data_IF_930062532524
#
_entry.id   IF_930062532524
#
_cell.length_a   1.000
_cell.length_b   1.000
_cell.length_c   1.000
_cell.angle_alpha   90.00
_cell.angle_beta   90.00
_cell.angle_gamma   90.00
#
_symmetry.space_group_name_H-M   'P 1'
#
loop_
_entity.id
_entity.type
_entity.pdbx_description
1 polymer ?
#
# COMPACT_ATOMS: atom_id res chain seq x y z
N UNK A 1 0.83 35.43 36.11
CA UNK A 1 1.67 35.10 37.14
C UNK A 1 2.92 35.65 36.61
N UNK A 2 3.59 35.49 35.35
CA UNK A 2 4.50 35.77 35.06
C UNK A 2 5.17 37.41 35.60
N UNK A 3 3.93 38.33 35.53
CA UNK A 3 4.26 39.56 35.91
C UNK A 3 4.69 39.56 37.58
N UNK A 4 3.98 38.68 38.04
CA UNK A 4 4.18 38.40 39.68
C UNK A 4 5.88 38.41 40.53
N UNK A 5 6.35 37.75 39.11
CA UNK A 5 7.50 36.83 39.52
C UNK A 5 8.47 38.08 38.63
N UNK A 6 8.58 39.26 38.04
CA UNK A 6 9.37 40.39 37.72
C UNK A 6 9.86 39.72 36.46
N UNK A 7 9.07 38.93 36.07
CA UNK A 7 9.48 38.39 34.28
C UNK A 7 9.36 39.29 33.29
N UNK A 8 10.48 40.15 32.37
CA UNK A 8 10.45 41.16 31.94
C UNK A 8 9.50 41.01 30.51
N UNK A 9 8.70 42.26 30.47
CA UNK A 9 7.39 42.40 29.47
C UNK A 9 7.82 41.76 27.92
N UNK A 10 9.19 41.93 27.51
CA UNK A 10 9.00 41.46 26.03
C UNK A 10 9.68 40.24 26.25
N UNK A 11 9.64 39.64 27.57
CA UNK A 11 9.55 38.21 26.92
C UNK A 11 8.17 37.32 27.07
N UNK A 12 7.45 38.33 27.82
CA UNK A 12 5.96 37.92 28.22
C UNK A 12 5.27 37.88 26.57
N UNK A 13 5.82 39.64 26.06
CA UNK A 13 4.96 39.48 24.99
C UNK A 13 5.60 38.77 23.27
N UNK A 14 6.67 38.08 24.03
CA UNK A 14 7.45 36.94 22.74
C UNK A 14 6.59 35.69 23.46
N UNK A 15 6.26 35.45 24.16
CA UNK A 15 5.91 34.34 24.77
C UNK A 15 4.05 34.27 23.93
N UNK A 16 3.30 35.32 24.23
CA UNK A 16 2.12 35.53 23.74
C UNK A 16 1.90 35.50 21.85
N UNK A 17 3.16 35.48 21.23
CA UNK A 17 3.30 35.38 19.98
C UNK A 17 3.31 34.19 19.46
N UNK A 18 3.54 33.16 20.11
CA UNK A 18 3.75 31.76 19.95
C UNK A 18 2.82 30.61 19.97
N UNK A 19 2.29 30.40 18.86
CA UNK A 19 1.02 29.42 18.91
C UNK A 19 1.16 28.42 19.40
N UNK A 20 2.56 27.80 19.01
CA UNK A 20 2.94 26.52 19.41
C UNK A 20 4.71 26.38 19.85
N UNK A 21 4.56 26.30 21.76
CA UNK A 21 5.47 25.64 21.88
C UNK A 21 6.44 24.75 21.62
N UNK A 22 7.53 24.55 20.52
CA UNK A 22 8.19 23.23 21.02
C UNK A 22 9.90 23.96 21.26
N UNK A 23 10.17 23.23 22.08
CA UNK A 23 11.56 23.26 22.32
C UNK A 23 12.11 22.59 21.04
N UNK A 24 13.52 23.20 20.89
CA UNK A 24 14.46 23.92 19.54
C UNK A 24 15.23 22.22 19.91
N UNK A 25 15.29 21.26 20.64
CA UNK A 25 15.45 19.74 20.79
C UNK A 25 14.23 18.84 19.88
N UNK A 26 13.17 19.49 20.31
CA UNK A 26 12.20 18.28 19.66
C UNK A 26 11.97 18.41 17.99
N UNK A 27 12.05 20.26 17.74
CA UNK A 27 12.38 19.92 16.17
C UNK A 27 13.77 19.92 15.66
N UNK A 28 14.58 19.77 16.25
CA UNK A 28 16.20 19.36 15.50
C UNK A 28 16.12 17.38 15.47
N UNK A 29 15.30 16.98 16.58
CA UNK A 29 15.11 15.22 16.42
C UNK A 29 14.07 15.37 15.72
N UNK A 30 13.11 16.01 15.17
CA UNK A 30 12.17 15.67 14.09
C UNK A 30 12.69 16.29 12.46
N UNK A 31 13.59 17.03 12.60
CA UNK A 31 14.44 17.21 11.44
C UNK A 31 15.35 16.21 10.93
N UNK A 32 16.13 15.90 12.08
CA UNK A 32 16.76 14.15 11.48
C UNK A 32 16.36 12.91 11.79
N UNK A 33 15.13 12.84 11.99
CA UNK A 33 14.08 11.53 11.36
C UNK A 33 13.55 12.18 9.85
N UNK A 34 13.41 12.77 9.46
CA UNK A 34 13.05 13.33 8.02
C UNK A 34 14.24 13.66 7.06
N UNK A 35 15.49 14.13 7.53
CA UNK A 35 16.63 13.35 6.21
C UNK A 35 16.82 12.00 6.78
N UNK A 36 16.62 11.32 7.44
CA UNK A 36 17.16 9.86 7.56
C UNK A 36 16.20 9.18 6.98
N UNK A 37 14.67 9.72 6.89
CA UNK A 37 13.48 9.06 5.64
C UNK A 37 14.05 9.56 4.45
N UNK A 38 14.12 11.14 4.16
CA UNK A 38 14.80 11.38 2.75
C UNK A 38 15.90 10.37 2.34
N UNK A 39 17.13 10.36 3.16
CA UNK A 39 18.54 9.44 2.60
C UNK A 39 17.76 8.28 2.19
N UNK A 40 16.85 7.37 3.14
CA UNK A 40 16.28 5.99 2.13
C UNK A 40 15.47 6.50 1.39
N UNK A 41 14.98 7.10 0.47
CA UNK A 41 14.12 7.76 -0.46
C UNK A 41 14.86 7.65 -1.52
N UNK A 42 16.48 8.54 -1.33
CA UNK A 42 16.87 8.97 -2.19
C UNK A 42 18.07 7.65 -2.16
N UNK A 43 18.69 6.77 -1.53
CA UNK A 43 19.68 6.29 -1.30
C UNK A 43 19.34 4.55 -1.69
N UNK A 44 17.68 3.97 -1.18
CA UNK A 44 17.01 2.59 -1.04
C UNK A 44 15.66 3.13 -1.46
N UNK A 45 15.68 3.51 -2.76
CA UNK A 45 13.88 3.80 -3.28
C UNK A 45 13.02 2.84 -2.89
N UNK A 46 13.66 1.58 -3.40
CA UNK A 46 12.25 0.20 -3.71
C UNK A 46 12.09 -0.29 -2.22
N UNK A 47 13.48 0.04 -0.91
CA UNK A 47 13.07 -0.23 0.27
C UNK A 47 12.17 1.09 0.97
N UNK A 48 12.19 2.44 0.58
CA UNK A 48 11.31 3.19 0.94
C UNK A 48 9.86 2.82 0.71
N UNK A 49 9.62 2.78 -0.87
CA UNK A 49 8.61 2.08 -1.16
C UNK A 49 7.81 1.87 -0.79
N UNK A 50 8.44 0.28 -0.42
CA UNK A 50 8.15 -1.34 0.10
C UNK A 50 7.87 -0.60 1.51
N UNK A 51 8.46 -0.40 2.29
CA UNK A 51 7.85 0.05 3.88
C UNK A 51 6.66 1.12 3.92
N UNK A 52 7.19 2.10 2.87
CA UNK A 52 5.36 3.40 3.24
C UNK A 52 4.35 2.31 2.50
N UNK A 53 4.65 1.49 1.40
CA UNK A 53 2.77 0.61 1.29
C UNK A 53 2.63 -0.59 2.00
N UNK A 54 3.64 -0.84 3.04
CA UNK A 54 3.22 -1.87 3.95
C UNK A 54 2.54 -0.90 5.34
N UNK A 55 3.04 0.39 5.86
CA UNK A 55 3.06 0.53 6.97
C UNK A 55 2.23 1.93 6.90
N UNK A 56 2.16 2.91 5.49
CA UNK A 56 2.13 3.87 6.11
C UNK A 56 0.45 4.18 4.84
N UNK A 57 0.37 3.90 3.96
CA UNK A 57 -0.93 3.36 2.63
C UNK A 57 -1.66 3.42 3.68
N UNK A 58 -2.86 4.40 3.61
CA UNK A 58 -4.11 3.87 3.97
C UNK A 58 -5.46 3.42 2.93
N UNK A 59 -5.00 3.74 1.53
CA UNK A 59 -5.89 3.58 0.18
C UNK A 59 -5.30 2.63 -0.61
N UNK A 60 -4.32 2.17 -0.26
CA UNK A 60 -3.76 1.55 -1.46
C UNK A 60 -4.78 0.09 -2.01
N UNK A 61 -4.90 0.28 -3.44
CA UNK A 61 -5.66 -0.99 -4.28
C UNK A 61 -4.35 -1.05 -4.97
N UNK A 62 -4.65 -2.27 -5.33
CA UNK A 62 -3.78 -3.40 -6.17
C UNK A 62 -4.48 -2.80 -7.75
N UNK A 63 -6.01 -3.08 -7.77
CA UNK A 63 -6.56 -2.44 -9.34
C UNK A 63 -6.46 -1.65 -9.87
N UNK A 64 -5.84 -0.06 -9.02
CA UNK A 64 -6.34 1.23 -9.65
C UNK A 64 -4.51 2.11 -9.17
N UNK A 65 -3.37 1.01 -8.93
CA UNK A 65 -2.05 1.08 -8.37
C UNK A 65 -1.19 0.28 -9.27
N UNK A 66 -1.25 -0.77 -9.75
CA UNK A 66 -0.38 -1.60 -9.99
C UNK A 66 -0.35 -2.42 -11.39
N UNK A 67 -1.41 -2.17 -11.87
CA UNK A 67 -1.52 -2.34 -12.86
C UNK A 67 -0.98 -1.39 -14.77
N UNK A 68 0.07 -0.74 -14.38
CA UNK A 68 0.91 0.16 -14.99
C UNK A 68 0.97 1.75 -15.07
N UNK A 69 1.20 2.33 -15.27
CA UNK A 69 1.46 3.88 -15.48
C UNK A 69 0.22 4.40 -15.65
N UNK A 70 -0.19 4.21 -17.47
CA UNK A 70 -1.54 4.36 -17.99
C UNK A 70 -2.63 4.72 -17.26
N UNK A 71 -3.12 3.43 -16.73
CA UNK A 71 -3.85 3.19 -16.06
C UNK A 71 -4.10 4.07 -14.65
N UNK A 72 -3.41 4.37 -14.21
CA UNK A 72 -3.02 4.84 -12.95
C UNK A 72 -3.06 6.23 -13.15
N UNK A 73 -2.64 6.60 -14.40
CA UNK A 73 -2.92 8.19 -14.88
C UNK A 73 -4.15 8.50 -15.29
N UNK A 74 -4.85 7.50 -15.67
CA UNK A 74 -6.81 7.64 -16.38
C UNK A 74 -7.43 7.92 -14.36
N UNK A 75 -7.14 6.67 -13.58
CA UNK A 75 -7.71 6.85 -12.16
C UNK A 75 -7.04 7.81 -12.00
N UNK A 76 -6.33 8.53 -11.73
CA UNK A 76 -5.86 10.36 -11.26
C UNK A 76 -6.88 11.38 -11.82
N UNK A 77 -6.93 11.09 -13.28
CA UNK A 77 -7.79 11.85 -13.93
C UNK A 77 -9.36 11.96 -13.36
N UNK A 78 -9.63 10.84 -13.20
CA UNK A 78 -10.85 10.89 -12.51
C UNK A 78 -11.39 11.25 -11.30
N UNK A 79 -10.02 11.03 -10.24
CA UNK A 79 -10.54 11.64 -9.07
C UNK A 79 -9.88 12.87 -8.83
N UNK A 80 -9.08 13.64 -9.92
CA UNK A 80 -9.23 14.75 -9.91
C UNK A 80 -10.51 15.37 -10.06
N UNK A 81 -11.39 14.85 -11.23
CA UNK A 81 -12.39 15.65 -11.56
C UNK A 81 -13.90 15.91 -10.30
N UNK A 82 -13.73 14.75 -9.57
CA UNK A 82 -14.44 14.62 -8.36
C UNK A 82 -13.76 14.96 -7.27
N UNK A 83 -13.04 15.73 -7.46
CA UNK A 83 -12.08 16.09 -6.07
C UNK A 83 -12.87 16.80 -5.07
N UNK A 84 -14.20 17.54 -5.53
CA UNK A 84 -14.88 18.29 -4.17
C UNK A 84 -15.65 17.37 -3.48
N UNK A 85 -16.42 16.09 -4.02
CA UNK A 85 -16.99 15.06 -3.64
C UNK A 85 -16.31 13.64 -2.94
N UNK A 86 -14.88 13.77 -2.81
CA UNK A 86 -14.50 12.80 -2.53
C UNK A 86 -14.52 12.26 -0.98
N UNK A 87 -15.00 11.17 -0.67
CA UNK A 87 -15.08 10.77 0.55
C UNK A 87 -13.47 10.48 1.28
N UNK A 88 -13.65 10.19 2.33
CA UNK A 88 -12.19 10.55 3.11
C UNK A 88 -10.97 9.05 2.84
N UNK A 89 -11.55 8.08 2.77
CA UNK A 89 -11.07 6.93 1.93
C UNK A 89 -10.44 6.82 0.58
N UNK A 90 -11.25 7.98 -0.26
CA UNK A 90 -10.96 8.23 -1.27
C UNK A 90 -9.94 9.39 -1.28
N UNK A 91 -9.80 10.16 -0.76
CA UNK A 91 -8.61 10.47 -0.81
C UNK A 91 -7.68 10.40 0.21
N UNK A 92 -7.70 9.13 1.09
CA UNK A 92 -6.06 8.76 1.79
C UNK A 92 -5.68 7.12 -0.04
N UNK A 93 -6.33 7.17 -1.07
CA UNK A 93 -6.06 6.50 -2.09
C UNK A 93 -5.83 7.18 -3.45
N UNK A 94 -6.52 8.34 -3.30
CA UNK A 94 -5.65 9.73 -4.22
C UNK A 94 -4.42 9.88 -3.88
N UNK A 95 -4.12 9.92 -2.49
CA UNK A 95 -2.82 9.96 -1.46
C UNK A 95 -1.77 9.09 -2.20
N UNK A 96 -2.11 8.05 -2.30
CA UNK A 96 -1.25 6.52 -2.30
C UNK A 96 -1.05 7.19 -3.92
N UNK A 97 -2.38 6.62 -4.67
CA UNK A 97 -2.07 7.22 -6.00
C UNK A 97 -0.89 8.04 -6.56
N UNK A 98 -0.52 8.89 -5.30
CA UNK A 98 0.40 10.67 -6.04
C UNK A 98 1.68 9.88 -5.83
N UNK A 99 2.03 8.89 -4.30
CA UNK A 99 2.78 8.46 -4.57
C UNK A 99 3.79 7.57 -5.35
N UNK A 100 2.38 6.43 -5.58
CA UNK A 100 2.66 5.52 -7.22
C UNK A 100 3.21 6.39 -7.54
N UNK A 101 2.52 7.27 -8.56
CA UNK A 101 2.91 8.49 -9.43
C UNK A 101 4.14 8.45 -9.77
N UNK A 102 4.93 9.08 -8.37
CA UNK A 102 6.24 9.16 -8.27
C UNK A 102 6.86 8.44 -8.52
N UNK A 103 6.43 7.08 -7.76
CA UNK A 103 7.49 5.96 -8.06
C UNK A 103 7.53 5.74 -9.50
N UNK A 104 6.78 5.69 -10.45
CA UNK A 104 6.65 5.16 -11.68
C UNK A 104 7.62 6.60 -12.59
N UNK A 105 7.17 7.77 -12.08
CA UNK A 105 8.15 8.60 -12.75
C UNK A 105 9.20 8.85 -12.46
N UNK A 106 9.87 8.24 -11.68
CA UNK A 106 11.22 7.21 -10.88
C UNK A 106 12.18 6.13 -11.66
N UNK A 107 10.80 5.75 -12.45
CA UNK A 107 11.83 4.25 -13.06
C UNK A 107 11.30 3.06 -12.78
N UNK A 108 11.09 3.29 -11.43
CA UNK A 108 10.51 2.42 -10.57
C UNK A 108 8.83 0.97 -10.75
N UNK A 109 8.70 0.26 -10.62
CA UNK A 109 7.65 -0.13 -11.33
C UNK A 109 7.09 -1.78 -10.40
N UNK A 110 5.95 -1.79 -10.39
CA UNK A 110 5.29 -3.27 -9.84
C UNK A 110 6.12 -4.81 -10.37
N UNK A 111 5.62 -5.45 -9.87
CA UNK A 111 5.39 -6.91 -10.64
C UNK A 111 4.06 -7.23 -9.91
N UNK A 112 3.86 -8.29 -11.04
CA UNK A 112 2.29 -9.12 -10.22
C UNK A 112 2.22 -10.07 -9.44
N UNK A 113 1.51 -9.95 -8.45
CA UNK A 113 1.42 -10.56 -7.18
C UNK A 113 1.54 -11.71 -7.14
N UNK A 114 2.41 -13.03 -6.84
CA UNK A 114 3.01 -14.46 -7.40
C UNK A 114 2.20 -14.81 -5.84
N UNK A 115 1.32 -16.00 -5.65
CA UNK A 115 0.38 -15.94 -4.43
C UNK A 115 1.15 -17.36 -3.87
N UNK A 116 2.61 -17.70 -4.33
CA UNK A 116 3.35 -18.71 -3.49
C UNK A 116 4.67 -18.00 -3.02
N UNK A 117 4.94 -16.59 -3.42
CA UNK A 117 5.89 -15.77 -2.93
C UNK A 117 5.23 -14.72 -2.16
N UNK A 118 4.03 -13.81 -2.53
CA UNK A 118 3.55 -12.86 -1.43
C UNK A 118 3.37 -13.03 -0.26
N UNK A 119 3.69 -11.48 0.43
CA UNK A 119 3.48 -11.88 1.81
C UNK A 119 1.79 -11.32 2.57
N UNK A 120 1.22 -11.34 2.99
CA UNK A 120 0.23 -11.13 3.43
C UNK A 120 -0.55 -9.47 3.46
N UNK A 121 0.52 -8.61 4.37
CA UNK A 121 0.47 -7.70 5.00
C UNK A 121 1.65 -6.52 4.25
N UNK A 122 2.63 -7.26 3.69
CA UNK A 122 3.97 -6.35 3.13
C UNK A 122 4.69 -6.81 2.13
N UNK A 123 4.51 -5.47 1.59
CA UNK A 123 5.45 -5.40 -0.25
C UNK A 123 7.08 -6.08 0.68
N UNK A 124 7.07 -6.49 -0.85
CA UNK A 124 8.95 -6.92 -0.95
C UNK A 124 9.06 -6.39 -2.39
N UNK A 125 10.51 -5.91 -1.98
CA UNK A 125 11.42 -6.27 -2.89
C UNK A 125 12.04 -7.18 -3.87
N UNK A 126 11.79 -7.50 -4.98
CA UNK A 126 12.45 -8.96 -5.61
C UNK A 126 12.68 -8.05 -7.27
N UNK A 127 13.99 -8.89 -7.29
CA UNK A 127 14.38 -8.47 -9.21
C UNK A 127 14.39 -6.90 -9.01
N UNK A 128 14.46 -6.27 -8.25
CA UNK A 128 14.38 -4.83 -8.37
C UNK A 128 13.28 -3.97 -9.01
N UNK A 129 12.18 -4.59 -8.65
CA UNK A 129 10.89 -4.67 -8.51
C UNK A 129 10.16 -4.41 -7.25
N UNK A 130 8.91 -4.14 -7.13
CA UNK A 130 7.75 -4.15 -5.87
C UNK A 130 6.83 -5.27 -6.22
N UNK A 131 7.13 -6.48 -4.98
CA UNK A 131 5.66 -7.61 -5.14
C UNK A 131 4.72 -6.67 -4.20
N UNK A 132 3.29 -6.10 -4.48
CA UNK A 132 2.51 -5.98 -3.40
C UNK A 132 2.18 -7.36 -2.43
N UNK A 133 1.46 -6.47 -1.57
CA UNK A 133 1.26 -7.43 -0.19
C UNK A 133 -0.32 -8.16 -0.97
N UNK A 134 -0.97 -8.96 -0.51
CA UNK A 134 -2.19 -9.77 -1.20
C UNK A 134 -3.03 -9.07 -0.24
N UNK A 135 -3.65 -8.11 0.87
CA UNK A 135 -3.87 -7.08 1.47
C UNK A 135 -4.52 -6.56 0.69
N UNK A 136 -3.66 -5.85 -0.64
CA UNK A 136 -3.63 -4.98 -1.26
C UNK A 136 -4.94 -5.41 -2.47
N UNK A 137 -5.43 -6.16 -2.37
CA UNK A 137 -6.29 -7.06 -3.39
C UNK A 137 -7.60 -6.17 -2.74
N UNK A 138 -8.33 -5.10 -3.76
CA UNK A 138 -9.93 -4.95 -3.03
C UNK A 138 -10.35 -6.20 -2.35
N UNK A 139 -10.83 -6.31 -1.27
CA UNK A 139 -11.83 -7.00 -0.36
C UNK A 139 -10.75 -8.06 -0.15
N UNK A 140 -10.02 -8.29 -0.27
CA UNK A 140 -8.89 -9.74 0.42
C UNK A 140 -8.55 -9.06 1.81
N UNK A 141 -9.30 -9.28 2.86
CA UNK A 141 -9.11 -8.71 4.46
C UNK A 141 -7.95 -9.70 4.59
N UNK A 142 -6.85 -9.05 5.28
CA UNK A 142 -5.74 -9.76 6.24
C UNK A 142 -5.93 -11.14 6.60
N UNK A 143 -7.10 -11.36 7.18
CA UNK A 143 -7.07 -13.11 7.54
C UNK A 143 -7.01 -13.89 6.74
N UNK A 144 -7.63 -13.62 5.37
CA UNK A 144 -7.95 -13.97 4.29
C UNK A 144 -6.24 -14.27 3.49
N UNK A 145 -5.73 -13.07 3.45
CA UNK A 145 -4.39 -13.04 3.22
C UNK A 145 -3.30 -14.02 3.76
N UNK A 146 -3.67 -13.66 4.88
CA UNK A 146 -2.77 -14.99 5.74
C UNK A 146 -3.01 -16.72 5.25
N UNK A 147 -4.51 -16.56 5.35
CA UNK A 147 -4.77 -17.75 4.83
C UNK A 147 -4.57 -18.43 3.52
N UNK A 148 -4.43 -17.24 2.64
CA UNK A 148 -3.52 -17.44 0.72
C UNK A 148 -2.26 -17.96 1.25
N UNK A 149 -1.22 -17.02 1.84
CA UNK A 149 0.06 -17.47 2.52
C UNK A 149 0.36 -18.64 3.12
N UNK A 150 -0.59 -19.45 4.05
CA UNK A 150 -0.67 -20.61 4.92
C UNK A 150 -0.55 -21.42 3.91
N UNK A 151 -2.09 -21.67 3.34
CA UNK A 151 -1.90 -22.84 2.36
C UNK A 151 -1.29 -22.93 1.35
N UNK A 152 -0.51 -22.32 0.54
CA UNK A 152 0.36 -22.06 -0.58
C UNK A 152 1.88 -23.20 -0.16
N UNK A 153 1.86 -22.98 1.41
CA UNK A 153 2.84 -23.67 2.09
C UNK A 153 2.81 -25.53 1.79
N UNK A 154 1.93 -25.54 1.91
CA UNK A 154 0.82 -26.96 1.67
C UNK A 154 1.17 -27.56 0.18
N UNK A 155 1.90 -26.81 -0.84
CA UNK A 155 2.00 -26.95 -1.83
C UNK A 155 1.30 -26.02 -3.38
N UNK A 156 1.57 -26.25 -4.50
CA UNK A 156 0.52 -25.62 -5.55
C UNK A 156 -0.81 -26.38 -5.50
N UNK A 157 -1.44 -25.19 -5.90
CA UNK A 157 -3.07 -25.22 -5.81
C UNK A 157 -3.35 -26.30 -7.37
N UNK A 158 -4.60 -27.06 -7.16
CA UNK A 158 -4.61 -27.41 -8.48
C UNK A 158 -5.83 -27.22 -9.21
N UNK A 159 -6.57 -25.98 -8.61
CA UNK A 159 -7.94 -25.34 -9.28
C UNK A 159 -8.33 -24.41 -8.27
N UNK A 160 -9.34 -23.52 -8.93
CA UNK A 160 -9.58 -22.82 -8.15
C UNK A 160 -10.99 -22.82 -7.02
N UNK A 161 -11.40 -24.33 -6.91
CA UNK A 161 -12.13 -25.09 -6.20
C UNK A 161 -11.25 -24.76 -4.93
N UNK A 162 -10.08 -25.61 -5.36
CA UNK A 162 -8.95 -26.00 -4.43
C UNK A 162 -8.24 -25.19 -3.67
N UNK A 163 -8.01 -24.30 -4.51
CA UNK A 163 -7.75 -22.56 -3.70
C UNK A 163 -8.58 -22.23 -2.65
N UNK A 164 -10.00 -22.29 -3.43
CA UNK A 164 -10.71 -21.62 -2.34
C UNK A 164 -10.89 -22.35 -1.04
N UNK A 165 -10.88 -24.10 -1.20
CA UNK A 165 -11.19 -24.83 -0.29
C UNK A 165 -9.90 -24.63 0.93
N UNK A 166 -9.08 -24.17 0.34
CA UNK A 166 -7.70 -24.06 1.29
C UNK A 166 -7.63 -22.80 1.63
N UNK A 167 -8.08 -21.70 1.39
CA UNK A 167 -7.48 -20.56 1.32
C UNK A 167 -8.66 -19.92 2.08
N UNK A 168 -10.39 -20.74 2.02
CA UNK A 168 -11.30 -19.85 2.58
C UNK A 168 -11.81 -18.22 1.72
N UNK A 169 -10.92 -18.03 0.88
CA UNK A 169 -11.11 -17.14 0.14
C UNK A 169 -12.27 -16.87 -0.76
N UNK A 170 -13.36 -15.73 -0.98
CA UNK A 170 -14.69 -16.21 -1.13
C UNK A 170 -14.69 -16.43 -2.93
N UNK A 171 -15.88 -16.48 -3.22
CA UNK A 171 -15.86 -16.78 -4.86
C UNK A 171 -15.77 -15.54 -5.59
N UNK A 172 -16.11 -14.30 -5.22
CA UNK A 172 -16.22 -13.45 -5.72
C UNK A 172 -14.61 -13.13 -5.79
N UNK A 173 -13.81 -13.44 -4.81
CA UNK A 173 -12.42 -12.27 -5.00
C UNK A 173 -11.69 -13.54 -5.60
N UNK A 174 -12.01 -14.99 -5.56
CA UNK A 174 -11.02 -15.94 -6.19
C UNK A 174 -11.54 -15.31 -7.76
N UNK A 175 -12.85 -14.97 -8.27
CA UNK A 175 -12.85 -14.73 -9.84
C UNK A 175 -12.08 -13.28 -9.89
N UNK A 176 -12.30 -12.14 -9.24
CA UNK A 176 -11.36 -10.79 -9.52
C UNK A 176 -9.79 -11.46 -9.00
N UNK A 177 -9.18 -12.53 -8.31
CA UNK A 177 -7.89 -12.54 -8.79
C UNK A 177 -7.42 -13.13 -10.08
N UNK A 178 -8.47 -14.01 -10.19
CA UNK A 178 -8.29 -14.85 -11.66
C UNK A 178 -8.26 -14.19 -13.06
N UNK A 179 -9.07 -12.69 -13.08
CA UNK A 179 -9.42 -11.98 -13.97
C UNK A 179 -8.40 -10.81 -13.80
N UNK A 180 -7.60 -10.90 -12.48
CA UNK A 180 -6.17 -9.94 -12.71
C UNK A 180 -5.63 -10.70 -13.27
N UNK A 181 -5.16 -12.28 -13.49
CA UNK A 181 -4.27 -12.97 -13.73
C UNK A 181 -3.27 -13.42 -12.45
N UNK A 182 -4.15 -13.61 -11.50
CA UNK A 182 -2.86 -14.07 -10.17
C UNK A 182 -3.15 -15.36 -9.96
N UNK A 183 -3.71 -15.90 -10.44
CA UNK A 183 -4.49 -17.07 -10.13
C UNK A 183 -3.46 -18.41 -11.52
N UNK A 184 -3.01 -17.39 -12.20
CA UNK A 184 -2.56 -18.31 -13.67
C UNK A 184 -3.41 -19.23 -14.30
N UNK A 185 -3.20 -20.84 -15.28
CA UNK A 185 -4.26 -21.33 -15.55
C UNK A 185 -4.79 -21.78 -14.68
N UNK A 186 -4.71 -21.62 -13.95
CA UNK A 186 -5.89 -22.73 -12.56
C UNK A 186 -7.06 -23.09 -13.27
N UNK A 187 -7.61 -24.22 -13.65
CA UNK A 187 -8.64 -24.63 -13.71
C UNK A 187 -9.93 -24.77 -13.08
N UNK A 188 -11.29 -24.48 -13.12
CA UNK A 188 -12.15 -24.38 -12.47
C UNK A 188 -12.51 -25.58 -11.14
N UNK A 189 -12.22 -26.37 -11.83
CA UNK A 189 -12.45 -27.35 -11.00
C UNK A 189 -11.45 -28.66 -11.13
N UNK A 190 -11.24 -29.64 -10.04
CA UNK A 190 -10.27 -30.77 -10.22
C UNK A 190 -11.08 -31.70 -11.07
N UNK A 191 -12.05 -31.75 -11.55
CA UNK A 191 -12.99 -32.69 -12.24
C UNK A 191 -12.52 -32.68 -14.11
N UNK A 192 -11.98 -33.44 -14.52
CA UNK A 192 -11.91 -34.06 -15.68
C UNK A 192 -13.15 -34.01 -16.35
N UNK A 193 -14.06 -33.10 -17.00
CA UNK A 193 -15.33 -33.19 -17.44
C UNK A 193 -14.71 -34.26 -18.88
N UNK A 194 -15.61 -35.39 -18.95
CA UNK A 194 -15.86 -36.45 -19.49
C UNK A 194 -15.89 -36.07 -21.20
N UNK A 195 -16.58 -34.88 -21.56
CA UNK A 195 -16.64 -33.95 -22.73
C UNK A 195 -14.99 -33.08 -23.45
N UNK A 196 -14.13 -33.16 -22.33
CA UNK A 196 -13.01 -31.92 -22.77
C UNK A 196 -11.86 -33.09 -23.70
N UNK A 197 -12.86 -34.42 -24.35
CA UNK A 197 -11.85 -35.09 -25.52
C UNK A 197 -12.15 -34.79 -27.00
#
# INVERSE_FOLDING_TARGET
EMKKHDVPQWYIDSCLKIKYMFPKAHAAAYVMMAWRVAYCKVFYPLAYYAAFFSIRANGFSYELMCLGRDKLEYHLADFKKRADSLSKAEQDTLRDMRIVQEMYARGYDFMPIDIYRAQADRFQVIDGRLMPSLSSIAGLGLNAAEGVVYAAKDGPFLSREDFRARTKVSKTICDLMSDLGLLGDLPESNQLSLFDF
#
